data_IF_247752555171
#
_entry.id   IF_247752555171
#
_cell.length_a   1.000
_cell.length_b   1.000
_cell.length_c   1.000
_cell.angle_alpha   90.00
_cell.angle_beta   90.00
_cell.angle_gamma   90.00
#
_symmetry.space_group_name_H-M   'P 1'
#
loop_
_entity.id
_entity.type
_entity.pdbx_description
1 polymer ?
#
# COMPACT_ATOMS: atom_id res chain seq x y z
N UNK A 1 -17.11 -24.69 12.10
CA UNK A 1 -16.66 -23.61 11.66
C UNK A 1 -16.75 -21.98 12.40
N UNK A 2 -15.83 -21.68 13.60
CA UNK A 2 -15.72 -20.49 13.97
C UNK A 2 -16.16 -19.09 13.19
N UNK A 3 -16.78 -18.24 12.63
CA UNK A 3 -17.33 -17.29 12.57
C UNK A 3 -16.14 -16.15 12.91
N UNK A 4 -15.14 -15.56 12.14
CA UNK A 4 -14.43 -14.86 12.26
C UNK A 4 -15.09 -13.33 12.65
N UNK A 5 -14.97 -12.66 13.31
CA UNK A 5 -15.22 -11.30 13.89
C UNK A 5 -14.26 -10.66 13.47
N UNK A 6 -15.16 -9.99 12.26
CA UNK A 6 -13.96 -8.79 11.50
C UNK A 6 -14.11 -6.93 11.97
N UNK A 7 -15.13 -7.10 13.09
CA UNK A 7 -15.15 -5.92 13.43
C UNK A 7 -16.04 -6.14 15.02
N UNK A 8 -15.58 -5.16 15.71
CA UNK A 8 -15.79 -5.29 17.09
C UNK A 8 -17.55 -4.74 17.18
N UNK A 9 -18.03 -5.30 18.14
CA UNK A 9 -19.87 -5.31 18.67
C UNK A 9 -20.08 -3.53 19.43
N UNK A 10 -18.95 -2.91 20.06
CA UNK A 10 -19.36 -1.69 20.35
C UNK A 10 -19.25 -1.07 19.02
N UNK A 11 -20.35 0.18 19.58
CA UNK A 11 -20.89 1.31 18.21
C UNK A 11 -19.48 2.16 18.19
N UNK A 12 -18.87 2.47 19.17
CA UNK A 12 -17.50 3.78 18.72
C UNK A 12 -16.52 3.11 18.01
N UNK A 13 -16.38 1.99 18.56
CA UNK A 13 -15.13 0.66 18.45
C UNK A 13 -15.05 0.01 16.75
N UNK A 14 -16.61 0.23 16.39
CA UNK A 14 -17.14 -0.34 14.90
C UNK A 14 -16.80 0.92 13.94
N UNK A 15 -17.47 1.93 14.78
CA UNK A 15 -17.24 3.38 13.19
C UNK A 15 -15.56 3.68 13.68
N UNK A 16 -15.05 3.52 14.84
CA UNK A 16 -13.37 4.08 14.50
C UNK A 16 -13.19 2.91 13.51
N UNK A 17 -13.18 1.85 13.55
CA UNK A 17 -12.21 0.99 12.84
C UNK A 17 -12.87 0.91 11.24
N UNK A 18 -14.42 1.27 10.34
CA UNK A 18 -14.53 1.62 9.82
C UNK A 18 -14.34 2.86 9.12
N UNK A 19 -14.18 3.80 9.54
CA UNK A 19 -13.06 4.80 9.69
C UNK A 19 -11.88 5.31 9.17
N UNK A 20 -11.09 4.35 9.95
CA UNK A 20 -9.53 3.68 9.44
C UNK A 20 -9.44 2.70 7.85
N UNK A 21 -10.37 2.22 8.03
CA UNK A 21 -10.72 1.17 6.96
C UNK A 21 -11.30 2.28 5.43
N UNK A 22 -11.89 3.30 5.78
CA UNK A 22 -11.89 4.06 4.85
C UNK A 22 -11.08 4.89 4.44
N UNK A 23 -10.56 5.02 5.16
CA UNK A 23 -8.80 6.21 5.79
C UNK A 23 -8.04 5.33 4.80
N UNK A 24 -7.67 4.29 4.74
CA UNK A 24 -6.66 3.83 3.96
C UNK A 24 -7.02 3.27 2.77
N UNK A 25 -8.59 3.40 2.00
CA UNK A 25 -8.62 2.76 0.99
C UNK A 25 -8.60 4.40 -0.22
N UNK A 26 -8.85 5.19 1.13
CA UNK A 26 -8.71 6.92 0.25
C UNK A 26 -7.49 7.20 0.17
N UNK A 27 -6.31 6.45 1.17
CA UNK A 27 -5.10 7.00 1.15
C UNK A 27 -4.38 6.27 -0.07
N UNK A 28 -4.88 4.92 -0.23
CA UNK A 28 -4.49 4.09 -1.18
C UNK A 28 -4.68 4.65 -2.37
N UNK A 29 -5.96 4.82 -2.96
CA UNK A 29 -6.43 5.87 -4.29
C UNK A 29 -5.73 7.09 -4.40
N UNK A 30 -5.44 7.88 -3.78
CA UNK A 30 -4.67 9.24 -4.16
C UNK A 30 -3.28 8.98 -4.30
N UNK A 31 -2.74 7.93 -3.48
CA UNK A 31 -1.19 7.44 -3.88
C UNK A 31 -1.27 7.08 -5.12
N UNK A 32 -2.43 6.02 -5.93
CA UNK A 32 -2.48 5.41 -7.28
C UNK A 32 -2.48 6.78 -8.13
N UNK A 33 -3.41 7.41 -8.03
CA UNK A 33 -3.63 8.67 -8.85
C UNK A 33 -1.93 10.01 -8.67
N UNK A 34 -1.69 9.86 -7.92
CA UNK A 34 -0.74 10.51 -7.82
C UNK A 34 0.76 10.14 -8.47
N UNK A 35 0.73 8.63 -8.64
CA UNK A 35 1.70 7.85 -9.23
C UNK A 35 1.64 7.50 -10.55
N UNK A 36 0.63 7.83 -11.37
CA UNK A 36 -0.17 8.13 -13.04
C UNK A 36 0.28 9.89 -13.03
N UNK A 37 0.15 10.55 -12.52
CA UNK A 37 0.19 12.23 -12.58
C UNK A 37 1.59 12.66 -12.51
N UNK A 38 2.58 11.41 -11.80
CA UNK A 38 3.97 11.76 -12.24
C UNK A 38 4.42 10.48 -13.02
N UNK A 39 4.10 9.51 -13.34
CA UNK A 39 4.23 8.67 -14.59
C UNK A 39 4.30 9.26 -16.06
N UNK A 40 2.78 9.93 -15.69
CA UNK A 40 2.38 10.61 -17.30
C UNK A 40 3.35 12.20 -17.50
N UNK A 41 3.58 13.31 -16.71
CA UNK A 41 4.40 14.07 -16.38
C UNK A 41 5.97 13.76 -16.80
N UNK A 42 6.00 12.84 -16.49
CA UNK A 42 7.59 12.19 -16.35
C UNK A 42 7.41 11.69 -18.17
N UNK A 43 6.85 11.04 -18.63
CA UNK A 43 6.60 10.67 -19.84
C UNK A 43 6.67 11.80 -20.72
N UNK A 44 6.02 12.53 -20.86
CA UNK A 44 5.82 13.92 -21.10
C UNK A 44 7.24 14.84 -21.76
N UNK A 45 8.35 14.71 -20.82
CA UNK A 45 9.79 14.58 -21.16
C UNK A 45 10.45 13.53 -21.92
N UNK A 46 9.89 12.79 -22.61
CA UNK A 46 10.23 12.32 -23.83
C UNK A 46 10.13 12.70 -24.93
N UNK A 47 9.23 13.93 -25.13
CA UNK A 47 8.92 14.64 -26.64
C UNK A 47 9.93 15.19 -27.11
N UNK A 48 11.30 15.71 -26.47
CA UNK A 48 12.43 16.20 -26.90
C UNK A 48 13.52 14.69 -27.71
N UNK A 49 13.45 13.74 -27.39
CA UNK A 49 13.79 12.58 -27.97
C UNK A 49 13.07 12.25 -29.24
N UNK A 50 12.12 12.20 -29.33
CA UNK A 50 11.16 12.11 -30.76
C UNK A 50 11.52 12.64 -31.35
N UNK A 51 11.06 14.43 -31.29
CA UNK A 51 12.15 14.81 -32.30
C UNK A 51 13.52 14.92 -32.75
N UNK A 52 14.18 14.52 -31.90
CA UNK A 52 15.56 14.06 -32.43
C UNK A 52 15.72 13.00 -32.97
N UNK A 53 14.93 11.80 -32.79
CA UNK A 53 15.00 10.81 -33.37
C UNK A 53 14.09 10.79 -34.92
N UNK A 54 13.29 11.59 -34.83
CA UNK A 54 12.56 12.18 -36.46
C UNK A 54 13.43 13.01 -37.27
N UNK A 55 13.92 14.16 -36.59
CA UNK A 55 14.81 14.80 -37.10
C UNK A 55 16.39 13.91 -37.58
N UNK A 56 16.61 13.28 -36.88
CA UNK A 56 17.93 12.48 -37.23
C UNK A 56 17.69 11.62 -38.82
N UNK A 57 16.50 10.82 -38.35
CA UNK A 57 16.40 9.76 -39.32
C UNK A 57 15.74 10.47 -40.73
N UNK A 58 14.90 11.59 -40.63
CA UNK A 58 14.33 12.34 -41.61
C UNK A 58 15.72 12.87 -42.49
N UNK A 59 16.79 13.16 -41.70
CA UNK A 59 18.00 13.48 -41.98
C UNK A 59 18.91 12.60 -42.83
N UNK A 60 19.24 11.49 -42.13
CA UNK A 60 19.87 10.53 -42.44
C UNK A 60 18.94 9.69 -44.25
N UNK A 61 17.93 9.93 -44.10
CA UNK A 61 17.00 9.93 -45.22
C UNK A 61 17.37 10.35 -46.78
N UNK A 62 17.55 11.98 -46.63
CA UNK A 62 17.82 13.05 -47.31
C UNK A 62 19.39 12.70 -48.10
N UNK A 63 19.75 12.59 -46.87
CA UNK A 63 21.67 12.56 -47.11
C UNK A 63 21.58 11.73 -47.97
N UNK A 64 21.16 10.20 -47.95
CA UNK A 64 21.41 8.86 -48.54
C UNK A 64 20.44 8.87 -49.85
N UNK A 65 19.37 9.86 -50.10
CA UNK A 65 18.83 10.59 -51.39
C UNK A 65 19.46 11.10 -51.94
N UNK A 66 20.03 12.16 -51.70
CA UNK A 66 21.43 13.07 -52.41
C UNK A 66 22.58 12.02 -52.64
N UNK A 67 22.60 11.16 -52.38
CA UNK A 67 23.93 10.90 -52.61
C UNK A 67 24.01 9.88 -53.45
N UNK A 68 22.57 9.01 -53.52
CA UNK A 68 22.26 7.80 -54.52
C UNK A 68 21.86 9.09 -56.01
N UNK A 69 21.26 10.33 -55.96
CA UNK A 69 21.44 11.17 -57.41
C UNK A 69 22.57 11.10 -57.41
N UNK A 70 23.68 11.59 -57.12
CA UNK A 70 25.07 12.24 -57.27
C UNK A 70 25.80 11.07 -57.38
N UNK A 71 25.74 9.63 -56.99
CA UNK A 71 26.15 8.41 -57.45
C UNK A 71 25.77 7.97 -58.82
N UNK A 72 25.48 8.44 -59.73
CA UNK A 72 24.66 7.51 -60.81
C UNK A 72 25.34 8.52 -61.91
N UNK A 73 26.35 9.37 -61.35
CA UNK A 73 27.38 10.42 -62.47
C UNK A 73 28.67 9.58 -62.71
N UNK A 74 28.79 8.84 -63.93
CA UNK A 74 30.23 8.01 -64.59
C UNK A 74 31.46 8.67 -64.21
N UNK A 75 32.27 8.11 -63.49
CA UNK A 75 34.16 8.57 -63.07
C UNK A 75 34.25 8.92 -61.99
N UNK A 76 32.68 9.63 -61.46
CA UNK A 76 33.04 10.39 -59.89
C UNK A 76 32.27 10.25 -59.10
N UNK A 77 31.06 9.40 -59.10
CA UNK A 77 29.93 8.93 -58.39
C UNK A 77 30.12 8.19 -57.02
N UNK A 78 31.60 7.59 -57.01
CA UNK A 78 31.44 7.06 -55.78
C UNK A 78 32.66 8.05 -54.89
N UNK A 79 33.36 8.98 -55.03
CA UNK A 79 33.96 9.64 -54.44
C UNK A 79 32.78 10.85 -54.10
N UNK A 80 31.96 11.07 -54.62
CA UNK A 80 30.99 12.04 -54.16
C UNK A 80 30.05 11.81 -52.84
N UNK A 81 29.64 10.55 -53.49
CA UNK A 81 28.87 9.87 -52.52
C UNK A 81 28.80 9.76 -50.83
N UNK A 82 30.63 9.06 -50.75
CA UNK A 82 30.83 8.61 -49.91
C UNK A 82 30.95 9.86 -48.74
N UNK A 83 31.00 10.75 -49.05
CA UNK A 83 30.86 12.02 -47.80
C UNK A 83 29.29 12.25 -47.32
N UNK A 84 27.73 11.91 -48.50
CA UNK A 84 26.70 11.78 -48.04
C UNK A 84 26.83 10.31 -47.27
N UNK A 85 26.96 9.42 -47.50
CA UNK A 85 26.57 8.02 -46.38
C UNK A 85 27.54 8.26 -45.21
N UNK A 86 28.07 8.84 -45.08
CA UNK A 86 29.24 9.42 -43.37
C UNK A 86 28.39 10.34 -42.90
N UNK A 87 27.92 11.17 -43.75
CA UNK A 87 26.60 12.14 -43.21
C UNK A 87 25.30 11.45 -42.60
N UNK A 88 24.90 10.60 -43.51
CA UNK A 88 24.06 9.47 -43.20
C UNK A 88 24.02 8.99 -41.97
N UNK A 89 25.12 8.30 -42.08
CA UNK A 89 25.20 7.47 -40.50
C UNK A 89 25.71 8.46 -39.50
N UNK A 90 25.92 9.68 -39.47
CA UNK A 90 26.17 10.69 -38.23
C UNK A 90 24.73 10.74 -38.00
N UNK A 91 24.01 11.52 -38.87
CA UNK A 91 22.26 11.45 -38.72
C UNK A 91 21.55 10.22 -38.13
N UNK A 92 22.00 9.39 -38.68
CA UNK A 92 21.43 7.67 -37.43
C UNK A 92 21.89 8.07 -36.33
N UNK A 93 23.44 8.26 -35.62
CA UNK A 93 23.90 7.91 -34.70
C UNK A 93 22.97 9.35 -33.97
N UNK A 94 22.49 10.24 -34.32
CA UNK A 94 21.47 11.34 -33.89
C UNK A 94 20.43 11.02 -33.55
N UNK A 95 19.85 9.80 -34.41
CA UNK A 95 18.44 9.22 -34.59
C UNK A 95 18.21 8.76 -33.17
N UNK A 96 19.14 7.67 -33.27
CA UNK A 96 19.54 6.27 -32.10
C UNK A 96 19.77 7.16 -31.04
N UNK A 97 20.54 8.54 -30.65
CA UNK A 97 20.49 8.58 -29.39
C UNK A 97 19.17 9.54 -29.22
N UNK A 98 18.30 10.03 -29.86
CA UNK A 98 16.79 10.52 -29.61
C UNK A 98 16.24 9.39 -29.13
N UNK A 99 16.11 7.90 -29.72
CA UNK A 99 15.51 6.70 -29.07
C UNK A 99 15.94 6.36 -28.11
N UNK A 100 17.51 6.36 -27.56
CA UNK A 100 17.89 6.19 -26.32
C UNK A 100 17.89 7.14 -25.20
N UNK A 101 17.08 7.98 -25.49
CA UNK A 101 16.78 9.26 -24.82
C UNK A 101 15.30 8.65 -24.14
N UNK A 102 14.05 8.88 -25.22
CA UNK A 102 12.75 8.05 -24.88
C UNK A 102 13.35 7.06 -24.18
N UNK A 103 13.71 5.75 -24.16
CA UNK A 103 13.96 4.85 -23.46
C UNK A 103 14.09 5.16 -21.85
N UNK A 104 15.29 6.05 -22.05
CA UNK A 104 15.43 5.93 -20.78
C UNK A 104 14.74 6.61 -19.92
N UNK A 105 13.92 7.90 -20.41
CA UNK A 105 12.81 8.47 -19.73
C UNK A 105 11.67 7.39 -19.74
N UNK A 106 11.25 6.35 -20.42
CA UNK A 106 10.31 5.51 -20.57
C UNK A 106 10.65 4.44 -18.99
N UNK A 107 11.86 4.23 -18.51
CA UNK A 107 12.62 3.25 -17.65
C UNK A 107 12.14 4.35 -16.29
N UNK A 108 12.52 5.74 -16.65
CA UNK A 108 12.36 6.76 -15.69
C UNK A 108 10.91 6.67 -15.13
N UNK A 109 10.01 7.08 -15.60
CA UNK A 109 8.66 7.48 -15.37
C UNK A 109 7.91 6.45 -14.57
N UNK A 110 8.19 4.59 -15.28
CA UNK A 110 7.84 3.76 -14.84
C UNK A 110 8.83 3.03 -13.12
N UNK A 111 10.04 3.79 -13.20
CA UNK A 111 10.14 3.06 -11.36
C UNK A 111 10.05 4.60 -10.65
N UNK A 112 9.78 5.66 -11.12
CA UNK A 112 8.91 6.53 -10.73
C UNK A 112 7.59 6.89 -10.02
N UNK A 113 6.69 6.37 -11.20
CA UNK A 113 5.55 5.90 -10.66
C UNK A 113 5.12 4.77 -9.83
N UNK A 114 5.99 3.79 -10.06
CA UNK A 114 5.95 2.57 -8.72
C UNK A 114 6.79 3.29 -7.35
N UNK A 115 7.48 4.15 -7.56
CA UNK A 115 8.15 4.22 -6.08
C UNK A 115 7.61 5.34 -5.21
N UNK A 116 6.52 6.03 -6.33
CA UNK A 116 5.99 7.66 -5.41
C UNK A 116 4.60 6.49 -4.90
N UNK A 117 4.23 5.47 -5.86
CA UNK A 117 2.69 4.71 -5.23
C UNK A 117 2.66 4.04 -4.62
N UNK A 118 3.81 2.64 -4.27
CA UNK A 118 3.97 1.96 -3.96
C UNK A 118 4.67 1.94 -2.33
N UNK A 119 5.78 2.84 -1.76
CA UNK A 119 6.29 3.56 -1.12
C UNK A 119 5.33 3.94 0.24
N UNK A 120 4.56 5.00 -0.23
CA UNK A 120 3.68 5.34 0.88
C UNK A 120 2.60 4.05 1.39
N UNK A 121 1.87 3.24 -0.12
CA UNK A 121 1.08 2.45 0.68
C UNK A 121 1.29 1.59 1.03
N UNK A 122 2.64 0.50 1.30
CA UNK A 122 3.35 -0.35 2.00
C UNK A 122 3.53 0.04 3.28
N UNK A 123 4.38 1.12 3.49
CA UNK A 123 4.80 1.91 4.98
C UNK A 123 3.28 2.03 5.79
N UNK A 124 2.11 2.62 4.80
CA UNK A 124 0.72 2.60 5.68
C UNK A 124 0.18 0.86 6.15
N UNK A 125 0.46 0.46 5.07
CA UNK A 125 0.03 -1.35 5.14
C UNK A 125 0.38 -2.02 6.15
N UNK A 126 1.68 -1.89 6.04
CA UNK A 126 3.01 -2.29 7.59
C UNK A 126 2.91 -2.01 8.23
N UNK A 127 2.60 -1.05 8.70
CA UNK A 127 1.52 -0.52 9.88
C UNK A 127 0.24 -1.00 10.44
N UNK A 128 -0.37 -0.57 9.61
CA UNK A 128 -2.14 -0.91 9.87
C UNK A 128 -2.33 -2.77 10.03
N UNK A 129 -2.06 -3.23 9.04
CA UNK A 129 -2.18 -4.43 8.96
C UNK A 129 -1.76 -5.58 10.17
N UNK A 130 -0.75 -5.33 11.07
CA UNK A 130 -0.44 -5.86 12.35
C UNK A 130 -1.24 -5.87 13.26
N UNK A 131 -1.61 -4.37 13.17
CA UNK A 131 -2.34 -4.08 14.28
C UNK A 131 -4.04 -4.50 13.93
N UNK A 132 -4.45 -4.53 12.86
CA UNK A 132 -5.31 -5.23 12.55
C UNK A 132 -5.97 -6.70 12.57
N UNK A 133 -4.62 -7.45 12.60
CA UNK A 133 -4.56 -8.43 12.42
C UNK A 133 -4.49 -8.82 13.87
N UNK A 134 -3.92 -8.34 14.82
CA UNK A 134 -3.71 -8.59 16.61
C UNK A 134 -5.39 -8.26 17.10
N UNK A 135 -5.63 -7.50 16.40
CA UNK A 135 -7.43 -7.35 17.03
C UNK A 135 -7.79 -8.72 16.52
N UNK A 136 -7.95 -8.94 15.04
CA UNK A 136 -9.25 -9.93 14.56
C UNK A 136 -8.40 -11.42 15.67
N UNK A 137 -7.34 -11.65 15.94
CA UNK A 137 -6.82 -13.18 16.48
C UNK A 137 -7.47 -12.70 18.16
N UNK A 138 -7.13 -11.82 18.64
CA UNK A 138 -7.29 -11.58 19.83
C UNK A 138 -8.97 -11.82 19.91
N UNK A 139 -9.50 -10.88 19.17
CA UNK A 139 -11.40 -10.93 19.19
C UNK A 139 -11.66 -12.15 18.68
N UNK A 140 -11.05 -13.02 17.87
CA UNK A 140 -11.71 -14.75 17.06
C UNK A 140 -11.38 -15.78 18.50
N UNK A 141 -10.04 -15.30 19.26
CA UNK A 141 -9.79 -15.94 20.26
C UNK A 141 -10.57 -16.13 21.70
N UNK A 142 -11.22 -15.03 22.64
CA UNK A 142 -12.04 -14.57 23.05
C UNK A 142 -13.25 -14.89 22.54
N UNK A 143 -13.89 -14.67 21.84
CA UNK A 143 -15.42 -15.43 21.42
C UNK A 143 -15.12 -16.89 21.51
N UNK A 144 -14.42 -17.77 20.93
CA UNK A 144 -14.55 -19.28 20.84
C UNK A 144 -14.58 -19.84 22.33
N UNK A 145 -13.41 -18.88 23.58
CA UNK A 145 -14.32 -19.57 24.91
C UNK A 145 -15.33 -19.32 24.96
N UNK A 146 -16.05 -18.29 24.84
CA UNK A 146 -17.60 -17.81 25.03
C UNK A 146 -18.49 -18.91 24.63
N UNK A 147 -18.23 -19.21 23.52
CA UNK A 147 -19.13 -20.40 22.72
C UNK A 147 -18.73 -21.85 23.38
N UNK A 148 -17.81 -21.81 24.06
CA UNK A 148 -17.07 -23.12 24.42
C UNK A 148 -17.43 -23.27 25.72
N UNK A 149 -17.86 -22.58 26.80
CA UNK A 149 -18.42 -22.36 28.17
C UNK A 149 -17.88 -21.26 28.43
N UNK A 150 -18.41 -20.33 29.77
CA UNK A 150 -18.13 -18.82 30.21
C UNK A 150 -17.49 -18.98 31.03
N UNK A 151 -16.14 -19.50 31.69
CA UNK A 151 -15.31 -19.41 32.16
C UNK A 151 -15.07 -18.26 32.79
N UNK A 152 -15.39 -17.92 33.66
CA UNK A 152 -16.05 -16.07 34.27
C UNK A 152 -14.50 -15.85 34.90
N UNK A 153 -13.47 -16.98 35.53
CA UNK A 153 -12.45 -16.71 36.34
C UNK A 153 -11.50 -16.57 35.25
N UNK A 154 -11.63 -17.18 34.07
CA UNK A 154 -10.56 -16.64 33.14
C UNK A 154 -10.46 -15.13 32.57
N UNK A 155 -11.75 -14.48 32.27
CA UNK A 155 -12.13 -13.51 32.05
C UNK A 155 -11.57 -12.40 33.29
N UNK A 156 -11.95 -12.84 34.60
CA UNK A 156 -11.42 -12.21 35.86
C UNK A 156 -9.91 -12.42 35.99
N UNK A 157 -9.35 -13.64 35.91
CA UNK A 157 -8.25 -12.90 35.94
C UNK A 157 -7.36 -12.42 35.11
N UNK A 158 -7.85 -12.41 33.69
CA UNK A 158 -7.10 -11.65 32.93
C UNK A 158 -7.63 -10.53 32.72
N UNK A 159 -8.58 -9.53 33.73
CA UNK A 159 -9.26 -8.51 33.75
C UNK A 159 -8.12 -8.03 34.68
N UNK A 160 -7.85 -8.52 36.10
CA UNK A 160 -6.76 -8.33 37.25
C UNK A 160 -5.08 -7.98 36.25
N UNK A 161 -4.99 -8.66 35.05
CA UNK A 161 -3.45 -8.65 34.30
C UNK A 161 -3.65 -7.49 33.56
N UNK A 162 -4.47 -7.42 33.34
CA UNK A 162 -4.39 -6.41 31.64
C UNK A 162 -4.99 -4.92 31.82
N UNK A 163 -6.04 -4.85 33.14
CA UNK A 163 -6.55 -3.51 32.97
C UNK A 163 -5.97 -2.67 33.97
N UNK A 164 -6.16 -0.97 33.82
CA UNK A 164 -5.37 -0.32 34.88
C UNK A 164 -6.32 -0.41 36.23
N UNK A 165 -5.07 -0.20 37.18
CA UNK A 165 -5.50 -0.25 38.54
C UNK A 165 -6.94 0.47 38.81
N UNK A 166 -7.01 1.62 38.23
CA UNK A 166 -7.92 2.74 38.55
C UNK A 166 -9.75 2.09 38.14
N UNK A 167 -9.43 1.14 37.08
CA UNK A 167 -10.89 0.63 36.83
C UNK A 167 -11.42 -0.40 37.63
N UNK A 168 -10.17 -1.59 37.73
CA UNK A 168 -10.38 -2.56 39.34
C UNK A 168 -10.74 -1.85 40.56
N UNK A 169 -10.83 -0.83 40.72
CA UNK A 169 -10.64 -0.15 42.03
C UNK A 169 -11.86 0.75 42.06
N UNK A 170 -12.85 0.55 41.24
CA UNK A 170 -14.48 0.80 40.53
C UNK A 170 -15.28 -0.53 41.05
N UNK A 171 -14.55 -1.33 40.85
CA UNK A 171 -15.20 -2.91 41.11
C UNK A 171 -15.15 -3.41 42.24
N UNK A 172 -13.94 -3.46 42.74
CA UNK A 172 -13.85 -4.03 44.34
C UNK A 172 -12.53 -3.17 44.94
N UNK A 173 -12.87 -2.82 46.18
CA UNK A 173 -11.12 -2.53 46.69
C UNK A 173 -10.27 -3.08 46.99
N UNK A 174 -10.51 -4.84 46.71
CA UNK A 174 -9.33 -6.38 46.75
C UNK A 174 -10.06 -6.77 46.04
N UNK A 175 -9.86 -6.84 44.48
CA UNK A 175 -10.65 -7.44 43.52
C UNK A 175 -9.91 -8.84 43.77
N UNK A 176 -8.54 -8.78 44.24
CA UNK A 176 -7.91 -10.41 43.98
C UNK A 176 -8.36 -11.01 45.19
N UNK A 177 -8.74 -10.32 46.78
CA UNK A 177 -9.31 -10.87 47.63
C UNK A 177 -10.80 -11.82 47.02
N UNK A 178 -11.67 -10.60 46.80
CA UNK A 178 -12.76 -11.19 46.02
C UNK A 178 -13.03 -12.43 45.34
N UNK A 179 -12.48 -12.29 43.97
CA UNK A 179 -11.99 -13.29 43.27
C UNK A 179 -11.61 -14.66 43.85
N UNK A 180 -10.18 -14.68 44.80
CA UNK A 180 -10.08 -15.63 45.83
C UNK A 180 -11.28 -16.30 46.65
N UNK A 181 -11.85 -15.30 47.01
CA UNK A 181 -13.01 -16.07 48.26
C UNK A 181 -14.78 -16.39 47.03
N UNK A 182 -14.26 -15.99 45.89
CA UNK A 182 -14.85 -16.44 44.44
C UNK A 182 -16.51 -15.64 44.56
N UNK A 183 -16.66 -14.57 45.01
CA UNK A 183 -17.68 -13.56 45.04
C UNK A 183 -18.01 -13.29 43.92
N UNK A 184 -19.50 -13.75 43.01
CA UNK A 184 -19.76 -14.17 42.02
C UNK A 184 -19.97 -12.55 41.30
N UNK A 185 -20.28 -11.73 42.05
CA UNK A 185 -20.78 -10.31 41.75
C UNK A 185 -19.16 -9.59 41.13
N UNK A 186 -17.87 -10.19 41.50
CA UNK A 186 -16.69 -9.22 41.62
C UNK A 186 -16.18 -10.14 40.51
N UNK A 187 -16.57 -11.24 40.63
CA UNK A 187 -15.93 -11.84 39.46
C UNK A 187 -16.28 -11.70 37.89
N UNK A 188 -17.90 -11.51 37.92
CA UNK A 188 -18.63 -11.04 36.98
C UNK A 188 -18.29 -9.81 36.45
N UNK A 189 -18.23 -8.86 37.34
CA UNK A 189 -18.15 -7.77 36.82
C UNK A 189 -16.62 -7.51 36.40
N UNK A 190 -15.33 -8.32 36.84
CA UNK A 190 -14.12 -8.43 36.22
C UNK A 190 -14.23 -8.57 34.80
N UNK A 191 -14.70 -9.98 34.67
CA UNK A 191 -14.94 -10.76 33.80
C UNK A 191 -15.86 -9.95 32.28
N UNK A 192 -16.57 -9.09 32.85
CA UNK A 192 -17.49 -8.23 31.97
C UNK A 192 -16.76 -6.96 31.48
N UNK A 193 -15.52 -6.19 32.58
CA UNK A 193 -14.96 -5.24 32.02
C UNK A 193 -14.04 -6.10 31.02
N UNK A 194 -13.31 -6.83 31.23
CA UNK A 194 -12.36 -7.68 29.90
C UNK A 194 -13.03 -8.08 28.83
N UNK A 195 -14.53 -8.48 28.52
CA UNK A 195 -15.39 -9.05 27.34
C UNK A 195 -15.27 -7.44 26.58
N UNK A 196 -15.85 -6.25 27.50
CA UNK A 196 -16.19 -5.03 26.80
C UNK A 196 -14.80 -4.59 26.43
N UNK A 197 -13.64 -4.63 26.65
CA UNK A 197 -12.20 -4.13 26.51
C UNK A 197 -11.45 -5.02 25.29
N UNK A 198 -11.71 -6.58 25.38
CA UNK A 198 -11.32 -7.20 24.20
C UNK A 198 -12.73 -6.48 23.27
N UNK A 199 -13.35 -5.89 22.96
CA UNK A 199 -14.57 -5.76 21.84
C UNK A 199 -15.80 -6.80 21.98
N UNK A 200 -15.98 -7.75 22.70
CA UNK A 200 -16.97 -8.98 22.92
C UNK A 200 -18.02 -8.43 23.55
N UNK A 201 -19.43 -8.88 23.47
CA UNK A 201 -20.32 -8.73 23.84
C UNK A 201 -20.84 -9.79 25.15
N UNK A 202 -20.84 -9.16 26.24
CA UNK A 202 -21.01 -10.19 27.24
C UNK A 202 -22.64 -11.43 26.56
N UNK A 203 -22.63 -12.68 26.87
CA UNK A 203 -23.60 -12.78 26.88
C UNK A 203 -24.84 -12.58 27.93
N UNK A 204 -25.92 -12.77 27.46
CA UNK A 204 -27.08 -12.60 28.16
C UNK A 204 -27.40 -12.59 29.58
N UNK A 205 -26.99 -13.99 29.98
CA UNK A 205 -27.17 -14.48 31.45
C UNK A 205 -26.50 -13.31 32.47
N UNK A 206 -25.31 -12.73 31.67
CA UNK A 206 -24.34 -12.02 32.46
C UNK A 206 -24.48 -10.56 32.97
N UNK A 207 -25.38 -9.63 31.61
CA UNK A 207 -25.78 -8.63 31.61
C UNK A 207 -26.59 -8.40 32.74
N UNK A 208 -27.81 -9.17 33.40
CA UNK A 208 -28.64 -8.67 34.11
C UNK A 208 -28.14 -9.25 35.63
#
# INVERSE_FOLDING_TARGET
>A
MGRMKLYADGPVRRTRQMLGDVILVLWVLLWLKLADVVHDATLALAAPGLKIEEAGSGLAGRLRDAGSAVGDVPLVGDKVRSPFDEAGKAADQIAAAGTAQVEAVQHLAFWLGITVGALPILLVVLVYLPLRLRFVREASAGQRFIDASADLDLFALRAMSNQPMHRLARISPDPVRAWREGDPDVVRALAVLELKDSGLTPPGRMAS
#
